data_IF_447592813444
#
_entry.id   IF_447592813444
#
_cell.length_a   1.000
_cell.length_b   1.000
_cell.length_c   1.000
_cell.angle_alpha   90.00
_cell.angle_beta   90.00
_cell.angle_gamma   90.00
#
_symmetry.space_group_name_H-M   'P 1'
#
loop_
_entity.id
_entity.type
_entity.pdbx_description
1 polymer ?
#
# COMPACT_ATOMS: atom_id res chain seq x y z
N UNK A 1 0.18 12.45 -16.61
CA UNK A 1 -0.58 13.25 -15.16
C UNK A 1 1.16 13.01 -14.67
N UNK A 2 1.29 14.32 -13.91
CA UNK A 2 2.37 14.31 -12.92
C UNK A 2 1.74 14.11 -11.75
N UNK A 3 1.63 13.06 -10.74
CA UNK A 3 1.78 13.67 -9.19
C UNK A 3 2.85 13.86 -8.68
N UNK A 4 2.71 14.67 -7.79
CA UNK A 4 3.42 15.07 -6.61
C UNK A 4 3.24 14.29 -5.16
N UNK A 5 2.75 13.44 -4.70
CA UNK A 5 2.95 12.76 -3.41
C UNK A 5 2.49 11.13 -3.52
N UNK A 6 2.61 10.15 -3.25
CA UNK A 6 2.53 8.89 -3.14
C UNK A 6 0.97 8.76 -2.93
N UNK A 7 0.18 9.47 -1.75
CA UNK A 7 -0.96 9.35 -1.72
C UNK A 7 -1.54 10.25 -3.22
N UNK A 8 -1.14 10.68 -3.58
CA UNK A 8 -1.51 11.04 -5.17
C UNK A 8 -1.92 9.89 -5.88
N UNK A 9 -0.96 9.48 -6.29
CA UNK A 9 -0.70 8.25 -6.99
C UNK A 9 -1.76 7.28 -6.57
N UNK A 10 -2.44 6.99 -5.44
CA UNK A 10 -2.61 5.68 -4.66
C UNK A 10 -3.75 6.37 -4.97
N UNK A 11 -4.58 7.38 -4.58
CA UNK A 11 -5.83 7.68 -5.16
C UNK A 11 -6.55 7.49 -6.31
N UNK A 12 -5.87 8.53 -7.26
CA UNK A 12 -5.40 7.64 -8.63
C UNK A 12 -5.85 6.83 -9.03
N UNK A 13 -4.79 5.63 -8.34
CA UNK A 13 -5.33 4.54 -8.77
C UNK A 13 -6.54 4.11 -8.28
N UNK A 14 -6.91 4.59 -7.05
CA UNK A 14 -7.95 3.79 -6.62
C UNK A 14 -9.27 3.92 -7.37
N UNK A 15 -9.37 5.45 -7.80
CA UNK A 15 -10.08 5.75 -8.56
C UNK A 15 -10.14 5.43 -10.21
N UNK A 16 -9.35 5.35 -10.63
CA UNK A 16 -9.04 5.37 -11.93
C UNK A 16 -9.22 3.15 -12.30
N UNK A 17 -8.80 2.77 -12.02
CA UNK A 17 -8.59 1.04 -11.78
C UNK A 17 -9.55 0.47 -11.23
N UNK A 18 -9.26 0.37 -9.60
CA UNK A 18 -10.11 -0.56 -8.43
C UNK A 18 -11.86 -0.27 -8.46
N UNK A 19 -11.96 1.34 -8.72
CA UNK A 19 -13.13 1.74 -8.75
C UNK A 19 -14.12 1.16 -9.82
N UNK A 20 -13.28 1.07 -11.29
CA UNK A 20 -13.73 0.87 -12.08
C UNK A 20 -13.73 -0.74 -12.48
N UNK A 21 -13.91 -1.28 -11.27
CA UNK A 21 -13.58 -2.96 -11.80
C UNK A 21 -12.37 -3.62 -12.39
N UNK A 22 -11.60 -2.82 -12.88
CA UNK A 22 -10.39 -3.44 -13.77
C UNK A 22 -8.99 -4.08 -13.01
N UNK A 23 -9.43 -4.07 -11.87
CA UNK A 23 -8.66 -4.63 -11.13
C UNK A 23 -9.41 -4.55 -9.50
N UNK A 24 -9.04 -6.10 -8.72
CA UNK A 24 -9.86 -6.08 -7.87
C UNK A 24 -9.98 -4.78 -6.38
N UNK A 25 -10.64 -5.16 -6.14
CA UNK A 25 -11.26 -4.01 -5.03
C UNK A 25 -10.46 -3.11 -3.92
N UNK A 26 -9.75 -4.22 -3.43
CA UNK A 26 -9.06 -4.67 -2.21
C UNK A 26 -7.32 -3.79 -2.64
N UNK A 27 -6.74 -4.30 -3.53
CA UNK A 27 -5.81 -3.71 -4.13
C UNK A 27 -5.69 -2.26 -3.89
N UNK A 28 -6.45 -1.18 -4.01
CA UNK A 28 -6.29 0.56 -3.36
C UNK A 28 -6.15 0.20 -1.85
N UNK A 29 -6.80 -0.73 -0.84
CA UNK A 29 -6.56 -0.94 0.46
C UNK A 29 -5.59 -1.10 0.28
N UNK A 30 -4.64 -2.42 0.06
CA UNK A 30 -3.06 -2.95 -0.25
C UNK A 30 -2.26 -1.59 -0.36
N UNK A 31 -2.43 -0.52 -1.88
CA UNK A 31 -1.26 0.00 -1.82
C UNK A 31 -1.58 1.04 -0.52
N UNK A 32 -2.41 1.66 0.01
CA UNK A 32 -2.31 2.24 1.20
C UNK A 32 -1.77 1.99 2.46
N UNK A 33 -2.22 0.67 2.52
CA UNK A 33 -1.83 -0.28 4.12
C UNK A 33 -0.27 -0.26 3.51
N UNK A 34 0.36 -0.64 2.43
CA UNK A 34 1.67 -0.95 2.44
C UNK A 34 2.43 0.65 2.24
N UNK A 35 1.84 1.49 1.73
CA UNK A 35 2.21 2.88 2.20
C UNK A 35 2.76 3.20 3.38
N UNK A 36 1.61 3.35 4.30
CA UNK A 36 1.49 3.31 5.41
C UNK A 36 2.76 2.46 6.18
N UNK A 37 2.64 1.48 6.58
CA UNK A 37 3.61 0.71 7.20
C UNK A 37 5.09 0.73 6.32
N UNK A 38 5.49 1.01 4.87
CA UNK A 38 6.47 1.40 4.56
C UNK A 38 6.90 2.57 5.48
N UNK A 39 6.15 3.53 5.35
CA UNK A 39 6.43 5.07 5.98
C UNK A 39 6.78 4.79 7.76
N UNK A 40 6.34 3.48 8.22
CA UNK A 40 5.88 3.46 9.40
C UNK A 40 7.93 2.40 9.59
N UNK A 41 7.79 1.68 8.44
CA UNK A 41 9.33 0.76 8.54
C UNK A 41 10.50 1.83 8.63
N UNK A 42 10.11 2.78 7.12
CA UNK A 42 11.68 3.37 7.36
C UNK A 42 11.54 4.81 8.50
N UNK A 43 10.79 5.46 8.71
CA UNK A 43 10.81 6.40 9.65
C UNK A 43 10.60 6.06 10.83
N UNK A 44 9.97 5.19 11.29
CA UNK A 44 9.37 5.17 12.88
C UNK A 44 10.69 5.25 13.75
N UNK A 45 11.27 5.98 14.89
CA UNK A 45 11.68 5.94 15.67
C UNK A 45 11.66 5.56 17.43
N UNK A 46 10.69 4.89 17.11
CA UNK A 46 9.85 4.37 18.16
C UNK A 46 9.70 2.72 18.47
N UNK A 47 10.22 2.39 18.99
CA UNK A 47 10.95 0.37 19.65
C UNK A 47 9.63 0.01 19.50
N UNK A 48 8.47 0.47 20.13
CA UNK A 48 7.42 -0.08 20.24
C UNK A 48 6.34 -0.16 18.68
N UNK A 49 6.78 0.93 18.15
CA UNK A 49 5.99 0.43 16.44
C UNK A 49 7.11 0.08 15.77
N UNK A 50 7.51 -0.65 16.41
CA UNK A 50 8.23 -1.60 14.62
C UNK A 50 7.23 -2.39 14.20
N UNK A 51 7.24 -2.82 12.96
CA UNK A 51 6.42 -3.79 11.93
C UNK A 51 6.53 -5.47 12.51
N UNK A 52 5.44 -5.90 13.15
CA UNK A 52 5.97 -7.19 13.04
C UNK A 52 6.40 -8.24 11.92
N UNK A 53 6.98 -9.34 12.32
CA UNK A 53 6.80 -10.30 11.28
C UNK A 53 5.74 -10.69 10.22
N UNK A 54 4.50 -10.67 11.40
CA UNK A 54 2.89 -10.65 10.23
C UNK A 54 2.81 -9.72 9.45
N UNK A 55 2.82 -8.35 9.89
CA UNK A 55 2.92 -7.36 9.40
C UNK A 55 3.80 -7.40 7.96
N UNK A 56 4.97 -7.92 7.90
CA UNK A 56 5.87 -8.20 6.74
C UNK A 56 5.10 -9.04 6.01
N UNK A 57 5.12 -10.39 6.49
CA UNK A 57 4.05 -11.28 5.74
C UNK A 57 3.42 -11.49 4.66
N UNK A 58 2.18 -10.45 5.68
CA UNK A 58 1.08 -10.04 5.01
C UNK A 58 1.20 -9.04 3.48
N UNK A 59 2.68 -8.09 4.19
CA UNK A 59 2.82 -7.31 2.81
C UNK A 59 3.06 -7.86 1.65
N UNK A 60 4.18 -8.76 2.01
CA UNK A 60 4.68 -9.58 1.06
C UNK A 60 4.01 -10.42 0.26
N UNK A 61 3.00 -11.14 0.66
CA UNK A 61 1.88 -11.91 0.08
C UNK A 61 0.93 -10.61 -0.83
N UNK A 62 0.90 -9.53 -0.13
CA UNK A 62 -0.40 -8.80 -1.23
C UNK A 62 0.09 -8.45 -2.15
N UNK A 63 2.10 -7.77 -1.71
CA UNK A 63 2.41 -7.29 -3.05
C UNK A 63 2.83 -7.97 -4.32
N UNK A 64 3.02 -9.40 -3.98
CA UNK A 64 2.98 -11.17 -4.82
C UNK A 64 1.77 -11.11 -5.37
N UNK A 65 -0.40 -10.59 -5.06
CA UNK A 65 -1.11 -10.61 -5.89
C UNK A 65 -0.97 -9.37 -6.51
N UNK A 66 -0.42 -8.44 -6.06
CA UNK A 66 -1.03 -7.01 -7.40
C UNK A 66 0.41 -6.92 -8.04
N UNK A 67 1.32 -8.31 -8.52
CA UNK A 67 2.14 -8.08 -9.90
C UNK A 67 2.12 -9.24 -10.67
N UNK A 68 1.26 -10.05 -10.77
CA UNK A 68 0.63 -11.66 -11.00
C UNK A 68 -0.16 -10.69 -12.16
#
# INVERSE_FOLDING_TARGET
>A
MSFSSHSAIISAFGKEFAKKGIVPLEFHRYLIDTQDKRTQGDYSIDNERQLSDDDVSILIEQSKLFIQ
#
